data_IF_472975457383
#
_entry.id   IF_472975457383
#
_cell.length_a   1.000
_cell.length_b   1.000
_cell.length_c   1.000
_cell.angle_alpha   90.00
_cell.angle_beta   90.00
_cell.angle_gamma   90.00
#
_symmetry.space_group_name_H-M   'P 1'
#
loop_
_entity.id
_entity.type
_entity.pdbx_description
1 polymer ?
#
# COMPACT_ATOMS: atom_id res chain seq x y z
N UNK A 1 2.02 2.35 39.68
CA UNK A 1 2.31 1.88 38.20
C UNK A 1 2.66 0.72 37.45
N UNK A 2 1.65 -0.23 38.60
CA UNK A 2 1.26 -1.70 37.74
C UNK A 2 0.12 -1.71 36.92
N UNK A 3 -0.63 -1.34 37.38
CA UNK A 3 -2.12 -1.10 36.26
C UNK A 3 -1.89 -1.04 35.27
N UNK A 4 -1.23 -0.02 34.58
CA UNK A 4 -1.22 0.45 32.86
C UNK A 4 -0.89 -0.19 32.54
N UNK A 5 0.46 -1.33 32.64
CA UNK A 5 0.94 -2.63 31.79
C UNK A 5 -0.38 -3.27 31.71
N UNK A 6 -1.57 -3.94 32.51
CA UNK A 6 -2.32 -5.09 32.54
C UNK A 6 -3.71 -4.57 31.45
N UNK A 7 -3.71 -2.91 31.58
CA UNK A 7 -4.96 -2.26 30.55
C UNK A 7 -4.33 -2.49 28.90
N UNK A 8 -2.72 -2.10 28.73
CA UNK A 8 -2.44 -1.99 27.58
C UNK A 8 -2.12 -3.74 26.70
N UNK A 9 -1.83 -4.67 27.53
CA UNK A 9 -1.88 -6.26 27.25
C UNK A 9 -3.27 -6.42 27.03
N UNK A 10 -4.50 -6.02 27.58
CA UNK A 10 -5.63 -6.44 27.50
C UNK A 10 -6.29 -6.09 26.26
N UNK A 11 -6.02 -4.18 26.11
CA UNK A 11 -6.04 -3.98 24.77
C UNK A 11 -5.73 -4.72 24.02
N UNK A 12 -4.85 -4.93 23.45
CA UNK A 12 -3.45 -5.81 22.61
C UNK A 12 -4.17 -7.30 22.18
N UNK A 13 -4.90 -7.69 23.43
CA UNK A 13 -5.35 -8.79 23.20
C UNK A 13 -6.75 -8.57 22.79
N UNK A 14 -7.53 -8.18 22.52
CA UNK A 14 -8.85 -7.28 22.19
C UNK A 14 -8.73 -7.23 20.83
N UNK A 15 -7.74 -6.33 20.42
CA UNK A 15 -7.70 -6.12 18.84
C UNK A 15 -6.86 -7.29 18.12
N UNK A 16 -6.32 -8.31 19.13
CA UNK A 16 -5.67 -9.44 18.32
C UNK A 16 -7.24 -10.58 18.17
N UNK A 17 -8.05 -10.53 18.89
CA UNK A 17 -9.66 -11.52 19.26
C UNK A 17 -10.41 -10.45 18.26
N UNK A 18 -10.36 -9.56 17.52
CA UNK A 18 -11.35 -8.96 16.73
C UNK A 18 -10.21 -9.00 15.70
N UNK A 19 -9.28 -8.71 15.09
CA UNK A 19 -8.82 -9.22 14.04
C UNK A 19 -8.52 -10.78 13.50
N UNK A 20 -8.67 -11.75 14.81
CA UNK A 20 -9.27 -13.35 14.52
C UNK A 20 -10.48 -13.49 13.81
N UNK A 21 -11.42 -12.98 14.91
CA UNK A 21 -12.95 -12.99 14.25
C UNK A 21 -12.77 -12.03 12.88
N UNK A 22 -12.41 -11.84 12.11
CA UNK A 22 -12.47 -11.25 10.90
C UNK A 22 -11.65 -12.36 9.70
N UNK A 23 -10.77 -13.08 10.75
CA UNK A 23 -10.62 -13.96 10.02
C UNK A 23 -11.54 -15.37 9.70
N UNK A 24 -12.41 -15.30 10.31
CA UNK A 24 -13.31 -16.70 10.75
C UNK A 24 -14.89 -15.85 10.46
N UNK A 25 -14.80 -15.37 9.05
CA UNK A 25 -16.36 -15.19 8.77
C UNK A 25 -16.39 -15.99 7.52
N UNK A 26 -17.47 -17.54 7.38
CA UNK A 26 -17.63 -18.04 6.89
C UNK A 26 -18.18 -17.39 5.05
N UNK A 27 -16.88 -17.85 4.61
CA UNK A 27 -16.88 -17.54 3.20
C UNK A 27 -17.51 -18.23 2.00
N UNK A 28 -19.27 -18.09 1.87
CA UNK A 28 -19.72 -18.15 0.48
C UNK A 28 -19.70 -17.13 -0.56
N UNK A 29 -19.12 -16.69 -0.18
CA UNK A 29 -18.99 -15.55 -1.45
C UNK A 29 -17.70 -15.66 -2.17
N UNK A 30 -17.45 -16.03 -3.02
CA UNK A 30 -15.98 -16.08 -4.19
C UNK A 30 -15.28 -14.84 -4.22
N UNK A 31 -15.25 -13.82 -3.08
CA UNK A 31 -13.94 -13.00 -3.36
C UNK A 31 -12.67 -13.28 -3.64
N UNK A 32 -12.17 -12.79 -4.47
CA UNK A 32 -10.58 -13.24 -4.91
C UNK A 32 -10.02 -11.83 -4.88
N UNK A 33 -9.40 -11.90 -4.02
CA UNK A 33 -8.20 -10.59 -3.86
C UNK A 33 -7.31 -10.72 -5.22
N UNK A 34 -6.90 -11.79 -5.77
CA UNK A 34 -6.37 -11.85 -7.36
C UNK A 34 -7.12 -12.96 -8.44
N UNK A 35 -7.59 -12.34 -9.21
CA UNK A 35 -8.24 -13.10 -10.04
C UNK A 35 -7.17 -13.45 -11.73
N UNK A 36 -6.32 -13.34 -11.60
CA UNK A 36 -5.58 -12.98 -12.71
C UNK A 36 -5.52 -12.16 -13.51
N UNK A 37 -5.27 -13.33 -14.64
CA UNK A 37 -5.31 -11.98 -16.03
C UNK A 37 -6.38 -11.46 -16.46
N UNK A 38 -6.20 -9.87 -16.63
CA UNK A 38 -7.09 -9.40 -17.06
C UNK A 38 -7.83 -8.40 -15.76
N UNK A 39 -7.80 -9.21 -14.37
CA UNK A 39 -8.02 -8.18 -13.27
C UNK A 39 -7.53 -6.68 -13.35
N UNK A 40 -8.67 -6.28 -13.00
CA UNK A 40 -8.08 -4.61 -12.57
C UNK A 40 -8.72 -4.20 -10.79
N UNK A 41 -7.93 -3.90 -10.27
CA UNK A 41 -7.71 -3.01 -8.60
C UNK A 41 -7.53 -1.74 -9.31
N UNK A 42 -8.34 -0.86 -8.38
CA UNK A 42 -8.10 0.28 -8.00
C UNK A 42 -8.16 0.25 -6.33
N UNK A 43 -7.31 1.19 -6.18
CA UNK A 43 -7.33 1.34 -4.39
C UNK A 43 -6.64 2.53 -3.98
N UNK A 44 -7.45 2.89 -3.00
CA UNK A 44 -7.38 4.76 -2.15
C UNK A 44 -6.65 4.24 -1.04
N UNK A 45 -6.30 5.24 -0.14
CA UNK A 45 -5.59 4.70 1.37
C UNK A 45 -4.83 5.78 2.06
N UNK A 46 -4.69 5.66 3.12
CA UNK A 46 -3.63 6.53 4.06
C UNK A 46 -1.89 6.09 3.53
N UNK A 47 -1.23 6.98 3.26
CA UNK A 47 0.02 7.13 3.13
C UNK A 47 0.67 7.60 4.16
N UNK A 48 1.69 6.97 4.90
CA UNK A 48 3.24 7.50 5.77
C UNK A 48 4.43 7.31 4.56
N UNK A 49 5.01 8.68 4.59
CA UNK A 49 6.07 8.42 3.93
C UNK A 49 7.27 9.45 5.07
N UNK A 50 8.51 8.19 5.35
CA UNK A 50 9.10 9.35 6.37
C UNK A 50 8.64 9.82 7.59
N UNK A 51 7.40 9.24 7.89
CA UNK A 51 7.01 9.89 9.18
C UNK A 51 5.80 11.38 8.27
N UNK A 52 5.63 11.51 7.35
CA UNK A 52 4.89 12.35 6.75
C UNK A 52 3.38 11.58 6.10
N UNK A 53 2.87 11.99 6.95
CA UNK A 53 1.29 11.52 6.71
C UNK A 53 0.54 11.97 5.65
N UNK A 54 0.11 11.78 4.56
CA UNK A 54 -0.83 11.54 3.49
C UNK A 54 -1.75 10.93 3.04
N UNK A 55 -1.77 10.47 1.52
CA UNK A 55 -2.72 9.63 0.60
C UNK A 55 -2.38 9.07 -0.33
N UNK A 56 -2.99 7.87 -0.68
CA UNK A 56 -2.24 7.21 -2.02
C UNK A 56 -3.62 6.74 -2.62
N UNK A 57 -3.39 6.52 -3.83
CA UNK A 57 -4.41 6.40 -4.90
C UNK A 57 -3.51 5.63 -5.77
N UNK A 58 -4.01 4.13 -6.55
CA UNK A 58 -3.40 3.68 -7.33
C UNK A 58 -4.46 2.41 -8.01
N UNK A 59 -3.84 2.09 -9.10
CA UNK A 59 -4.21 0.84 -10.16
C UNK A 59 -3.34 0.10 -10.39
N UNK A 60 -3.81 -1.72 -10.44
CA UNK A 60 -3.19 -2.59 -11.11
C UNK A 60 -4.08 -3.31 -12.05
N UNK A 61 -3.41 -3.65 -13.46
CA UNK A 61 -3.69 -4.65 -14.48
C UNK A 61 -2.98 -5.54 -14.59
N UNK A 62 -3.51 -6.82 -14.52
CA UNK A 62 -3.12 -7.80 -14.59
C UNK A 62 -2.45 -8.27 -15.80
N UNK A 63 -1.38 -8.87 -15.82
CA UNK A 63 -1.07 -8.62 -17.17
C UNK A 63 -1.05 -10.48 -17.70
N UNK A 64 -1.11 -10.93 -16.50
CA UNK A 64 -1.35 -12.59 -16.31
C UNK A 64 -1.50 -12.87 -14.87
N UNK A 65 -1.74 -14.44 -14.47
CA UNK A 65 -2.04 -15.03 -13.23
C UNK A 65 -1.06 -14.22 -11.97
N UNK A 66 0.30 -14.13 -12.37
CA UNK A 66 1.13 -13.50 -11.59
C UNK A 66 1.61 -12.47 -11.92
N UNK A 67 1.26 -11.10 -12.56
CA UNK A 67 2.30 -10.18 -12.75
C UNK A 67 1.08 -9.25 -13.65
N UNK A 68 1.22 -8.30 -12.36
CA UNK A 68 0.35 -6.87 -12.92
C UNK A 68 1.51 -5.54 -13.01
N UNK A 69 0.90 -4.84 -13.79
CA UNK A 69 1.44 -3.53 -13.95
C UNK A 69 0.69 -2.25 -13.59
N UNK A 70 0.67 -0.90 -12.81
CA UNK A 70 0.25 -0.22 -12.14
C UNK A 70 0.75 1.27 -11.95
N UNK A 71 -0.72 2.29 -12.06
CA UNK A 71 0.05 2.98 -11.39
C UNK A 71 -0.32 3.89 -10.42
N UNK A 72 0.31 4.81 -9.31
CA UNK A 72 0.33 5.00 -8.20
C UNK A 72 0.70 6.71 -7.85
N UNK A 73 -0.32 7.43 -7.39
CA UNK A 73 -0.35 9.01 -7.03
C UNK A 73 0.18 8.88 -5.34
N UNK A 74 1.00 9.19 -4.88
CA UNK A 74 1.18 9.57 -3.45
C UNK A 74 1.11 10.87 -3.09
N UNK A 75 0.33 11.09 -2.06
CA UNK A 75 0.97 12.52 -1.80
C UNK A 75 0.98 12.89 -0.12
N UNK A 76 2.25 13.38 0.25
CA UNK A 76 1.89 13.60 1.55
C UNK A 76 2.34 15.05 1.71
N UNK A 77 2.20 15.65 2.88
CA UNK A 77 1.74 16.82 3.58
C UNK A 77 3.47 17.38 4.01
N UNK A 78 3.61 17.87 3.33
CA UNK A 78 5.06 19.01 3.55
C UNK A 78 5.07 20.13 4.26
N UNK A 79 4.94 20.05 5.64
CA UNK A 79 4.60 21.37 6.43
C UNK A 79 6.32 22.15 6.41
N UNK A 80 7.13 21.21 6.78
CA UNK A 80 8.31 21.85 7.18
C UNK A 80 9.16 22.49 6.49
N UNK A 81 8.47 22.92 5.34
CA UNK A 81 9.71 23.52 3.81
C UNK A 81 9.20 25.13 3.95
N UNK A 82 10.10 25.73 3.49
CA UNK A 82 9.35 27.81 3.85
C UNK A 82 8.37 27.55 2.55
N UNK A 83 7.71 28.88 2.79
CA UNK A 83 6.32 29.49 1.92
C UNK A 83 6.67 29.45 0.36
N UNK A 84 6.90 28.70 -0.23
CA UNK A 84 6.90 28.92 -1.61
C UNK A 84 5.86 27.81 -2.03
N UNK A 85 5.81 28.52 -3.57
CA UNK A 85 4.57 27.64 -4.84
C UNK A 85 4.60 26.48 -4.87
N UNK A 86 5.96 26.08 -4.63
CA UNK A 86 6.39 24.49 -5.28
C UNK A 86 6.46 23.37 -4.13
N UNK A 87 5.54 24.29 -2.60
CA UNK A 87 5.02 23.08 -1.43
C UNK A 87 4.28 22.66 -1.58
N UNK A 88 3.24 22.35 -2.45
CA UNK A 88 2.53 21.84 -2.78
C UNK A 88 2.63 20.22 -3.45
N UNK A 89 3.85 20.54 -4.67
CA UNK A 89 4.41 19.76 -5.84
C UNK A 89 5.39 18.96 -5.28
N UNK A 90 6.30 19.46 -3.99
CA UNK A 90 7.02 18.47 -3.35
C UNK A 90 6.24 17.26 -2.99
N UNK A 91 5.11 17.60 -1.95
CA UNK A 91 4.54 16.37 -1.85
C UNK A 91 3.81 15.39 -2.58
N UNK A 92 3.89 15.34 -3.76
CA UNK A 92 3.30 14.31 -4.99
C UNK A 92 4.69 13.19 -5.83
N UNK A 93 4.42 12.15 -5.47
CA UNK A 93 4.71 11.54 -6.49
C UNK A 93 4.34 10.60 -7.55
N UNK A 94 4.27 10.53 -8.64
CA UNK A 94 3.23 9.85 -9.15
C UNK A 94 4.84 8.51 -9.76
N UNK A 95 4.17 7.08 -10.03
CA UNK A 95 4.76 6.16 -9.79
C UNK A 95 4.21 5.37 -11.03
N UNK A 96 5.07 4.66 -11.86
CA UNK A 96 4.88 3.29 -12.23
C UNK A 96 5.00 2.33 -11.52
N UNK A 97 4.65 0.87 -11.55
CA UNK A 97 5.27 -0.20 -10.91
C UNK A 97 4.72 -1.36 -11.68
N UNK A 98 5.80 -2.34 -11.08
CA UNK A 98 5.24 -3.72 -11.66
C UNK A 98 5.21 -4.39 -10.09
N UNK A 99 4.00 -5.96 -10.28
CA UNK A 99 4.25 -6.68 -9.24
C UNK A 99 4.43 -7.96 -9.68
N UNK A 100 5.09 -9.25 -8.79
CA UNK A 100 4.28 -9.66 -9.28
C UNK A 100 3.80 -10.91 -7.56
N UNK A 101 2.30 -11.57 -8.05
CA UNK A 101 1.30 -11.91 -7.44
C UNK A 101 1.62 -13.56 -6.37
N UNK A 102 1.82 -14.05 -5.48
CA UNK A 102 2.21 -15.30 -4.96
C UNK A 102 1.42 -15.80 -4.27
N UNK A 103 0.01 -15.39 -4.75
CA UNK A 103 -0.92 -16.23 -3.83
C UNK A 103 -1.14 -17.85 -4.46
N UNK A 104 -0.86 -18.05 -6.19
CA UNK A 104 -1.35 -19.60 -6.47
C UNK A 104 -0.01 -19.90 -6.02
N UNK A 105 1.29 -19.21 -5.99
CA UNK A 105 2.70 -19.90 -5.74
C UNK A 105 2.94 -20.37 -4.39
N UNK A 106 1.94 -19.66 -3.32
CA UNK A 106 1.98 -19.98 -1.94
C UNK A 106 0.49 -21.12 -1.26
N UNK A 107 -0.25 -21.15 -2.70
CA UNK A 107 -1.57 -21.69 -2.35
C UNK A 107 -2.18 -21.34 -1.58
N UNK A 108 -2.47 -19.84 -1.87
CA UNK A 108 -3.01 -19.20 -0.64
C UNK A 108 -4.39 -18.87 -0.47
N UNK A 109 -5.60 -18.63 0.11
CA UNK A 109 -6.66 -18.78 0.05
C UNK A 109 -7.28 -17.60 -0.74
N UNK A 110 -8.32 -17.51 -1.73
CA UNK A 110 -8.41 -16.92 -3.11
C UNK A 110 -8.68 -15.62 -2.34
N UNK A 111 -9.61 -15.33 -0.97
CA UNK A 111 -9.52 -13.89 -0.60
C UNK A 111 -8.29 -13.23 -0.20
N UNK A 112 -7.02 -13.71 -0.23
CA UNK A 112 -6.14 -13.00 0.38
C UNK A 112 -4.95 -12.88 -0.92
N UNK A 113 -4.29 -11.85 -1.31
CA UNK A 113 -2.94 -12.06 -2.26
C UNK A 113 -1.96 -11.50 -1.21
N UNK A 114 -0.50 -12.14 -1.74
CA UNK A 114 1.01 -11.37 -1.58
C UNK A 114 1.23 -11.08 -2.48
N UNK A 115 1.96 -9.88 -2.40
CA UNK A 115 2.42 -9.14 -3.80
C UNK A 115 3.82 -8.65 -3.47
N UNK A 116 4.68 -8.69 -3.99
CA UNK A 116 5.82 -7.41 -4.57
C UNK A 116 6.59 -7.31 -5.36
N UNK A 117 7.19 -6.20 -5.78
CA UNK A 117 7.52 -5.21 -6.97
C UNK A 117 8.30 -4.41 -6.69
N UNK A 118 8.15 -3.61 -7.78
CA UNK A 118 9.29 -2.65 -8.16
C UNK A 118 8.57 -1.42 -8.14
N UNK A 119 9.13 -0.23 -8.44
CA UNK A 119 8.23 1.18 -8.62
C UNK A 119 9.22 1.80 -9.04
N UNK A 120 8.67 3.02 -9.92
CA UNK A 120 10.03 3.98 -10.66
C UNK A 120 8.62 5.23 -10.75
N UNK A 121 8.99 5.87 -9.91
CA UNK A 121 8.46 7.48 -9.76
C UNK A 121 8.50 8.58 -10.73
N UNK A 122 8.39 9.59 -10.42
CA UNK A 122 8.80 10.98 -10.65
C UNK A 122 9.95 11.25 -9.82
N UNK A 123 10.00 10.91 -8.58
CA UNK A 123 10.96 11.06 -7.39
C UNK A 123 11.74 10.37 -7.11
N UNK A 124 10.84 8.95 -6.83
CA UNK A 124 12.16 7.86 -6.35
C UNK A 124 11.60 6.54 -7.18
N UNK A 125 12.63 6.03 -7.31
CA UNK A 125 12.90 4.13 -7.44
C UNK A 125 12.79 3.38 -6.23
N UNK A 126 11.75 2.33 -6.52
CA UNK A 126 12.03 1.59 -4.95
C UNK A 126 11.32 0.58 -5.20
N UNK A 127 11.57 -0.46 -3.80
CA UNK A 127 10.70 -2.05 -3.71
C UNK A 127 9.89 -1.70 -2.83
N UNK A 128 8.45 -2.51 -3.06
CA UNK A 128 7.25 -2.81 -2.44
C UNK A 128 7.01 -4.15 -2.08
N UNK A 129 6.18 -4.05 -1.12
CA UNK A 129 5.21 -5.43 -0.35
C UNK A 129 4.59 -5.36 -0.30
N UNK A 130 3.72 -5.73 -0.70
CA UNK A 130 1.77 -5.76 -0.04
C UNK A 130 1.18 -7.05 0.23
N UNK A 131 -0.17 -6.95 1.20
CA UNK A 131 -0.66 -7.74 1.10
C UNK A 131 -2.18 -7.31 0.65
N UNK A 132 -3.28 -7.70 0.11
CA UNK A 132 -4.69 -7.74 -0.02
C UNK A 132 -5.78 -8.77 0.40
N UNK A 133 -6.44 -8.26 1.22
CA UNK A 133 -7.56 -9.31 1.97
C UNK A 133 -8.95 -8.52 1.19
N UNK A 134 -9.76 -9.31 0.48
CA UNK A 134 -10.87 -9.11 -0.23
C UNK A 134 -12.39 -9.74 0.46
N UNK A 135 -13.11 -8.78 1.29
CA UNK A 135 -14.06 -9.49 1.84
C UNK A 135 -15.04 -9.59 1.53
N UNK A 136 -15.50 -8.65 0.05
CA UNK A 136 -16.42 -9.12 -0.98
C UNK A 136 -15.89 -9.64 -2.37
N UNK A 137 -16.72 -9.88 -3.32
CA UNK A 137 -16.05 -10.06 -4.64
C UNK A 137 -15.58 -8.56 -5.48
N UNK A 138 -16.25 -7.41 -5.23
CA UNK A 138 -15.56 -6.71 -5.44
C UNK A 138 -14.91 -5.35 -4.60
N UNK A 139 -15.05 -5.45 -3.37
CA UNK A 139 -14.02 -4.99 -2.01
C UNK A 139 -13.36 -5.13 -0.92
N UNK A 140 -12.19 -4.79 -0.84
CA UNK A 140 -11.22 -5.32 0.27
C UNK A 140 -10.26 -4.01 0.61
N UNK A 141 -9.87 -4.89 1.65
CA UNK A 141 -8.48 -3.93 2.07
C UNK A 141 -7.16 -4.18 1.76
N UNK A 142 -6.25 -3.10 1.81
CA UNK A 142 -5.11 -3.50 1.23
C UNK A 142 -3.17 -2.83 2.54
N UNK A 143 -2.57 -3.33 2.52
CA UNK A 143 -1.69 -2.70 3.35
C UNK A 143 -0.07 -2.77 2.64
N UNK A 144 0.56 -2.03 2.20
CA UNK A 144 1.72 -1.63 1.31
C UNK A 144 3.00 -1.01 1.93
N UNK A 145 3.93 -1.81 2.05
CA UNK A 145 5.43 -1.70 2.82
C UNK A 145 5.66 -1.17 1.04
N UNK A 146 6.68 0.05 0.93
CA UNK A 146 7.25 0.62 -0.14
C UNK A 146 8.87 1.12 0.42
N UNK A 147 9.85 0.55 0.28
CA UNK A 147 11.30 1.01 0.37
C UNK A 147 11.79 2.36 -0.46
N UNK A 148 12.09 3.14 -0.75
CA UNK A 148 12.43 4.36 -1.51
C UNK A 148 13.76 4.71 -1.67
N UNK A 149 14.59 3.91 -2.90
CA UNK A 149 15.83 3.23 -2.26
C UNK A 149 16.75 4.83 -3.37
N UNK A 150 16.33 5.49 -4.13
CA UNK A 150 16.95 5.96 -5.47
C UNK A 150 16.32 7.05 -6.06
N UNK A 151 16.95 7.81 -6.07
CA UNK A 151 16.24 9.15 -6.97
C UNK A 151 16.13 9.07 -8.65
N UNK A 152 15.20 9.37 -8.56
CA UNK A 152 14.88 9.61 -10.23
C UNK A 152 15.23 10.98 -10.98
N UNK A 153 13.83 11.47 -11.60
CA UNK A 153 14.24 12.63 -12.70
C UNK A 153 14.26 13.80 -11.91
N UNK A 154 14.31 14.12 -10.63
CA UNK A 154 13.97 16.02 -10.00
C UNK A 154 15.25 16.00 -10.02
N UNK A 155 16.00 17.39 -10.51
CA UNK A 155 17.55 17.91 -10.55
C UNK A 155 17.34 18.14 -9.09
N UNK A 156 16.58 19.06 -8.55
CA UNK A 156 16.20 19.51 -6.92
C UNK A 156 16.38 18.99 -6.16
N UNK A 157 17.72 19.29 -5.27
CA UNK A 157 17.93 18.56 -4.25
C UNK A 157 17.03 18.52 -3.54
N UNK A 158 15.92 19.73 -2.86
CA UNK A 158 15.26 19.57 -1.85
C UNK A 158 13.61 18.78 -1.79
N UNK A 159 13.52 18.36 -3.43
CA UNK A 159 12.18 17.48 -3.65
C UNK A 159 12.35 16.44 -3.43
N UNK A 160 13.74 15.82 -3.46
CA UNK A 160 14.28 13.99 -3.61
C UNK A 160 13.82 13.83 -2.20
N UNK A 161 14.55 15.07 -1.58
CA UNK A 161 14.34 14.43 0.10
C UNK A 161 13.31 13.96 0.72
N UNK A 162 11.87 14.33 0.24
CA UNK A 162 10.39 13.73 0.75
C UNK A 162 10.52 12.12 0.63
N UNK A 163 10.91 12.00 -0.10
CA UNK A 163 10.42 10.55 -0.62
C UNK A 163 12.04 9.97 -0.46
N UNK A 164 13.16 10.31 -1.02
CA UNK A 164 14.35 9.18 -1.02
C UNK A 164 15.19 8.60 0.01
N UNK A 165 15.31 7.28 0.27
CA UNK A 165 15.84 6.51 1.18
C UNK A 165 14.80 6.61 2.43
N UNK A 166 13.20 6.98 2.03
CA UNK A 166 12.26 6.70 3.09
C UNK A 166 11.28 5.64 2.73
N UNK A 167 11.44 5.05 4.09
CA UNK A 167 10.02 4.05 3.53
C UNK A 167 8.67 4.60 3.75
N UNK A 168 7.62 4.28 2.42
CA UNK A 168 6.75 3.93 2.83
C UNK A 168 5.75 3.58 3.19
N UNK A 169 4.66 3.23 4.12
CA UNK A 169 3.56 2.45 4.44
C UNK A 169 2.30 2.99 4.36
N UNK A 170 1.44 2.23 3.45
CA UNK A 170 0.00 2.31 2.51
C UNK A 170 -0.97 1.18 3.61
N UNK A 171 -1.98 2.18 3.91
CA UNK A 171 -3.16 1.30 4.29
C UNK A 171 -4.50 1.81 4.06
N UNK A 172 -5.73 1.42 3.01
CA UNK A 172 -6.87 1.71 2.12
C UNK A 172 -7.63 0.20 1.99
N UNK A 173 -8.53 0.81 0.79
CA UNK A 173 -9.53 0.30 0.63
C UNK A 173 -9.26 -0.34 -0.79
N UNK A 174 -9.39 -1.29 -1.68
CA UNK A 174 -9.06 -1.68 -2.87
C UNK A 174 -10.98 -2.39 -3.52
N UNK A 175 -10.84 -2.22 -4.33
CA UNK A 175 -12.03 -2.16 -5.51
C UNK A 175 -11.61 -2.63 -6.54
N UNK A 176 -12.40 -4.66 -7.05
CA UNK A 176 -12.23 -5.10 -8.38
C UNK A 176 -13.01 -4.51 -9.62
N UNK A 177 -12.87 -4.58 -10.77
CA UNK A 177 -13.72 -4.43 -12.01
C UNK A 177 -13.22 -5.74 -12.81
#
# INVERSE_FOLDING_TARGET
>A
MKIMKYIDKFRFFHWLLLFGCLLCVPHSVQAQAWDGEGDIKVYAGYANVGGRSGIELGSDYALSDYVSVGGQVTYVNVKDYDEGRDRALMGYDLSLMGNYHWAEVLKLPSVLDIYSGASVGLRTAGLQVGVRYNFSEAIGVYGQVRQNLFKTFGDDVEHGRVYQGKTALSVGLTVTF
#
